data_IF_572527280346
#
_entry.id   IF_572527280346
#
_cell.length_a   1.000
_cell.length_b   1.000
_cell.length_c   1.000
_cell.angle_alpha   90.00
_cell.angle_beta   90.00
_cell.angle_gamma   90.00
#
_symmetry.space_group_name_H-M   'P 1'
#
loop_
_entity.id
_entity.type
_entity.pdbx_description
1 polymer ?
#
# COMPACT_ATOMS: atom_id res chain seq x y z
N UNK A 1 11.30 -13.74 5.88
CA UNK A 1 10.74 -13.00 6.71
C UNK A 1 11.00 -11.98 6.51
N UNK A 2 10.82 -11.14 5.03
CA UNK A 2 10.36 -10.30 4.33
C UNK A 2 9.50 -9.32 4.90
N UNK A 3 9.76 -9.34 6.36
CA UNK A 3 8.64 -8.32 7.62
C UNK A 3 8.23 -6.74 7.75
N UNK A 4 8.85 -6.64 6.62
CA UNK A 4 8.86 -5.13 6.50
C UNK A 4 8.54 -4.32 5.40
N UNK A 5 8.77 -4.32 4.08
CA UNK A 5 8.40 -4.25 3.16
C UNK A 5 7.32 -4.92 2.41
N UNK A 6 6.21 -4.19 1.68
CA UNK A 6 4.92 -5.45 0.97
C UNK A 6 5.54 -5.54 -0.04
N UNK A 7 6.65 -5.05 -0.75
CA UNK A 7 6.86 -4.98 -2.51
C UNK A 7 6.11 -4.50 -3.12
N UNK A 8 6.26 -4.46 -4.32
CA UNK A 8 5.57 -4.00 -5.70
C UNK A 8 4.09 -4.39 -5.74
N UNK A 9 3.82 -5.79 -6.15
CA UNK A 9 2.73 -6.27 -6.18
C UNK A 9 1.55 -6.25 -5.36
N UNK A 10 1.74 -6.12 -3.62
CA UNK A 10 1.02 -5.96 -2.57
C UNK A 10 0.32 -4.35 -2.91
N UNK A 11 1.54 -3.51 -3.14
CA UNK A 11 1.12 -2.38 -3.12
C UNK A 11 0.06 -1.91 -3.96
N UNK A 12 0.58 -2.33 -5.56
CA UNK A 12 -0.28 -2.16 -6.85
C UNK A 12 -1.99 -3.16 -6.67
N UNK A 13 -1.75 -4.00 -5.71
CA UNK A 13 -3.02 -4.35 -5.75
C UNK A 13 -3.94 -3.71 -4.26
N UNK A 14 -3.22 -2.86 -3.73
CA UNK A 14 -3.33 -2.18 -2.48
C UNK A 14 -4.15 -0.65 -3.31
N UNK A 15 -3.24 -0.33 -4.32
CA UNK A 15 -3.81 0.94 -5.09
C UNK A 15 -4.98 0.75 -6.04
N UNK A 16 -4.93 -0.53 -6.35
CA UNK A 16 -6.09 -0.90 -7.46
C UNK A 16 -7.53 -0.89 -6.58
N UNK A 17 -7.60 -0.53 -5.19
CA UNK A 17 -8.67 -0.48 -3.95
C UNK A 17 -9.27 0.68 -3.68
N UNK A 18 -7.38 1.71 -3.21
CA UNK A 18 -7.80 2.97 -2.94
C UNK A 18 -8.23 3.78 -4.21
N UNK A 19 -7.62 3.66 -5.02
CA UNK A 19 -8.67 4.46 -6.00
C UNK A 19 -9.79 4.14 -6.80
N UNK A 20 -10.30 3.10 -6.46
CA UNK A 20 -11.82 2.70 -6.82
C UNK A 20 -12.92 3.43 -6.02
N UNK A 21 -13.45 4.12 -6.73
CA UNK A 21 -14.32 5.18 -6.61
C UNK A 21 -15.60 4.65 -5.52
N UNK A 22 -15.62 3.45 -5.59
CA UNK A 22 -16.70 2.47 -4.91
C UNK A 22 -16.75 2.39 -3.60
N UNK A 23 -15.38 2.36 -3.31
CA UNK A 23 -14.98 1.67 -2.13
C UNK A 23 -14.95 2.93 -0.66
N UNK A 24 -15.91 2.18 0.11
CA UNK A 24 -16.15 3.16 1.07
C UNK A 24 -14.95 2.88 2.38
N UNK A 25 -13.77 1.88 2.45
CA UNK A 25 -12.82 1.92 3.07
C UNK A 25 -11.43 2.33 3.00
N UNK A 26 -11.58 3.28 1.89
CA UNK A 26 -10.22 4.06 1.24
C UNK A 26 -9.57 4.81 2.90
N UNK A 27 -9.84 5.00 3.74
CA UNK A 27 -9.34 5.29 5.11
C UNK A 27 -8.36 4.72 5.72
N UNK A 28 -9.34 3.51 5.94
CA UNK A 28 -8.76 2.26 6.84
C UNK A 28 -7.62 1.87 5.86
N UNK A 29 -7.54 1.55 4.41
CA UNK A 29 -6.50 1.20 3.83
C UNK A 29 -5.17 1.98 3.79
N UNK A 30 -5.10 3.13 3.80
CA UNK A 30 -4.06 3.90 3.81
C UNK A 30 -3.71 4.29 5.24
N UNK A 31 -4.39 3.68 6.24
CA UNK A 31 -3.91 3.72 7.83
C UNK A 31 -3.35 2.42 8.00
N UNK A 32 -3.53 1.14 7.27
CA UNK A 32 -2.45 -0.22 7.00
C UNK A 32 -1.30 0.29 6.39
N UNK A 33 -1.12 0.83 5.49
CA UNK A 33 0.00 1.56 4.91
C UNK A 33 0.94 2.44 5.53
N UNK A 34 0.47 3.15 6.39
CA UNK A 34 1.00 4.36 7.45
C UNK A 34 2.16 3.36 7.78
N UNK A 35 2.90 2.79 7.39
CA UNK A 35 3.91 2.31 8.05
C UNK A 35 5.35 2.60 7.40
N UNK A 36 6.75 3.03 8.14
CA UNK A 36 8.14 3.32 7.55
C UNK A 36 9.00 2.51 6.79
N UNK A 37 8.32 0.95 7.47
CA UNK A 37 8.82 -0.09 6.87
C UNK A 37 8.14 -1.11 5.83
N UNK A 38 6.67 -0.62 5.48
CA UNK A 38 6.13 -0.97 4.51
C UNK A 38 5.87 -0.62 3.59
N UNK A 39 5.67 0.72 3.36
CA UNK A 39 6.11 1.79 1.85
C UNK A 39 6.75 1.88 1.40
N UNK A 40 7.36 3.16 2.36
CA UNK A 40 8.44 3.71 2.33
C UNK A 40 10.19 3.35 1.85
N UNK A 41 9.89 1.91 1.95
CA UNK A 41 11.17 1.18 1.39
C UNK A 41 11.52 0.86 0.20
N UNK A 42 10.68 1.35 -0.94
CA UNK A 42 10.65 1.83 -2.22
C UNK A 42 11.42 2.78 -2.29
N UNK A 43 12.31 3.30 -3.26
CA UNK A 43 12.95 4.17 -3.67
C UNK A 43 12.93 4.39 -5.23
N UNK A 44 12.14 3.38 -6.43
CA UNK A 44 12.11 4.21 -7.03
C UNK A 44 11.05 3.09 -7.57
N UNK A 45 9.04 3.37 -7.83
CA UNK A 45 8.24 2.90 -8.65
C UNK A 45 8.00 3.52 -10.18
N UNK A 46 8.79 2.92 -11.07
CA UNK A 46 8.40 2.93 -12.46
C UNK A 46 7.21 2.94 -12.77
#
# INVERSE_FOLDING_TARGET
NGDRYLGPAVLLAAYRWIADSRDEETGQRLDELEDPFKLYRCHTIM
#
